data_IF_416367595273
#
_entry.id   IF_416367595273
#
_cell.length_a   1.000
_cell.length_b   1.000
_cell.length_c   1.000
_cell.angle_alpha   90.00
_cell.angle_beta   90.00
_cell.angle_gamma   90.00
#
_symmetry.space_group_name_H-M   'P 1'
#
loop_
_entity.id
_entity.type
_entity.pdbx_description
1 polymer ?
#
# COMPACT_ATOMS: atom_id res chain seq x y z
N UNK A 1 -66.57 5.59 60.02
CA UNK A 1 -65.93 6.41 61.05
C UNK A 1 -64.20 6.08 60.18
N UNK A 2 -63.37 7.01 59.90
CA UNK A 2 -62.30 7.27 59.82
C UNK A 2 -61.22 6.24 58.56
N UNK A 3 -60.38 7.24 57.47
CA UNK A 3 -59.99 6.97 56.56
C UNK A 3 -58.91 6.52 57.05
N UNK A 4 -57.31 5.77 56.56
CA UNK A 4 -56.12 6.17 55.97
C UNK A 4 -55.30 5.19 55.14
N UNK A 5 -55.59 5.33 54.11
CA UNK A 5 -54.41 5.77 53.21
C UNK A 5 -52.86 5.11 54.03
N UNK A 6 -52.57 4.73 52.41
CA UNK A 6 -50.90 4.34 51.99
C UNK A 6 -50.91 4.23 50.75
N UNK A 7 -50.39 4.68 49.95
CA UNK A 7 -50.03 4.64 48.79
C UNK A 7 -48.70 3.76 48.35
N UNK A 8 -47.98 3.03 48.36
CA UNK A 8 -47.36 2.37 48.16
C UNK A 8 -46.42 2.54 46.52
N UNK A 9 -45.34 3.21 46.29
CA UNK A 9 -44.78 3.55 45.42
C UNK A 9 -44.00 2.51 44.49
N UNK A 10 -44.88 1.54 43.44
CA UNK A 10 -43.86 0.88 42.44
C UNK A 10 -42.90 1.71 42.06
N UNK A 11 -41.80 2.22 42.21
CA UNK A 11 -40.99 2.07 41.43
C UNK A 11 -39.79 1.44 40.30
N UNK A 12 -40.15 1.28 39.53
CA UNK A 12 -39.11 0.33 38.24
C UNK A 12 -37.45 0.97 38.66
N UNK A 13 -36.51 -0.19 39.46
CA UNK A 13 -35.22 0.48 39.26
C UNK A 13 -34.48 -0.95 38.94
N UNK A 14 -33.68 -0.96 37.80
CA UNK A 14 -33.19 -1.58 37.11
C UNK A 14 -32.81 -1.67 35.73
N UNK A 15 -31.95 -1.00 35.15
CA UNK A 15 -31.24 -0.95 33.55
C UNK A 15 -30.83 0.24 33.38
N UNK A 16 -29.38 0.72 34.37
CA UNK A 16 -28.68 1.68 33.72
C UNK A 16 -27.40 1.16 34.16
N UNK A 17 -26.75 0.35 34.42
CA UNK A 17 -25.63 -0.49 34.58
C UNK A 17 -25.18 -1.49 33.28
N UNK A 18 -26.10 -2.22 32.78
CA UNK A 18 -25.69 -2.72 31.49
C UNK A 18 -25.65 -2.04 30.23
N UNK A 19 -26.04 -0.95 29.98
CA UNK A 19 -26.03 -0.27 28.78
C UNK A 19 -24.92 0.53 28.90
N UNK A 20 -24.46 0.91 30.09
CA UNK A 20 -22.95 1.56 30.15
C UNK A 20 -22.01 1.23 29.80
N UNK A 21 -22.25 -0.35 30.45
CA UNK A 21 -20.80 -1.10 29.81
C UNK A 21 -21.11 -1.32 27.98
N UNK A 22 -21.99 -1.54 27.93
CA UNK A 22 -22.27 -2.19 26.06
C UNK A 22 -21.71 -1.14 25.86
N UNK A 23 -21.89 0.22 25.83
CA UNK A 23 -21.55 1.41 25.11
C UNK A 23 -20.18 1.71 25.12
N UNK A 24 -19.49 1.41 26.10
CA UNK A 24 -17.89 1.17 26.56
C UNK A 24 -17.36 -0.15 25.82
N UNK A 25 -18.03 -0.91 25.74
CA UNK A 25 -17.48 -1.94 24.83
C UNK A 25 -17.58 -2.07 23.28
N UNK A 26 -18.38 -1.24 22.63
CA UNK A 26 -18.71 -1.48 21.83
C UNK A 26 -17.33 0.10 20.78
N UNK A 27 -17.46 1.21 21.76
CA UNK A 27 -16.18 2.33 21.39
C UNK A 27 -15.05 1.69 21.43
N UNK A 28 -14.37 1.33 22.43
CA UNK A 28 -13.54 0.03 22.38
C UNK A 28 -13.07 -0.89 21.35
N UNK A 29 -13.93 -1.18 20.94
CA UNK A 29 -14.15 -2.29 19.87
C UNK A 29 -13.87 -1.27 18.28
N UNK A 30 -14.78 0.34 18.53
CA UNK A 30 -14.13 0.68 17.15
C UNK A 30 -12.97 1.14 17.17
N UNK A 31 -12.39 1.84 18.44
CA UNK A 31 -11.20 2.12 18.18
C UNK A 31 -9.91 0.80 17.86
N UNK A 32 -10.25 -0.12 18.54
CA UNK A 32 -9.53 -1.37 18.63
C UNK A 32 -9.37 -1.86 17.12
N UNK A 33 -10.70 -0.85 16.17
CA UNK A 33 -10.54 -1.72 14.76
C UNK A 33 -9.68 -0.55 14.14
N UNK A 34 -9.64 0.59 14.25
CA UNK A 34 -8.77 1.76 13.85
C UNK A 34 -7.31 1.71 13.99
N UNK A 35 -7.24 1.25 14.90
CA UNK A 35 -5.45 1.29 15.70
C UNK A 35 -5.33 -0.36 14.38
N UNK A 36 -6.10 -1.31 14.01
CA UNK A 36 -5.69 -2.26 13.35
C UNK A 36 -5.43 -1.70 11.65
N UNK A 37 -6.15 -0.52 11.16
CA UNK A 37 -5.93 -0.17 10.31
C UNK A 37 -4.55 0.50 9.84
N UNK A 38 -4.86 1.31 10.99
CA UNK A 38 -3.37 2.22 11.10
C UNK A 38 -2.13 1.37 11.30
N UNK A 39 -1.95 0.66 11.99
CA UNK A 39 -0.87 -0.73 11.84
C UNK A 39 -0.48 -1.25 10.70
N UNK A 40 -1.47 -1.62 9.91
CA UNK A 40 -1.36 -1.83 8.41
C UNK A 40 -1.11 -1.17 6.97
N UNK A 41 -1.18 0.45 7.38
CA UNK A 41 -0.55 1.01 6.54
C UNK A 41 0.71 1.90 7.28
N UNK A 42 0.91 1.46 8.70
CA UNK A 42 2.05 1.36 8.95
C UNK A 42 3.16 0.44 8.51
N UNK A 43 2.73 -1.02 8.70
CA UNK A 43 3.11 -1.77 7.87
C UNK A 43 3.78 -1.70 6.76
N UNK A 44 3.57 -0.75 5.87
CA UNK A 44 3.39 -0.48 4.29
C UNK A 44 4.63 0.15 4.25
N UNK A 45 4.84 0.85 5.25
CA UNK A 45 6.45 1.80 5.08
C UNK A 45 7.76 0.94 5.27
N UNK A 46 7.30 -0.29 6.59
CA UNK A 46 8.76 -1.15 6.29
C UNK A 46 8.65 -2.49 4.89
N UNK A 47 7.37 -2.94 4.43
CA UNK A 47 7.71 -3.74 3.50
C UNK A 47 7.85 -3.04 2.34
N UNK A 48 8.00 -1.42 1.78
CA UNK A 48 8.50 -0.90 0.56
C UNK A 48 10.03 -1.11 1.09
N UNK A 49 10.70 -1.37 2.05
CA UNK A 49 12.05 -1.78 1.94
C UNK A 49 12.72 -3.18 2.28
N UNK A 50 11.73 -4.23 2.70
CA UNK A 50 12.18 -5.26 2.74
C UNK A 50 10.91 -6.50 1.23
N UNK A 51 11.23 -5.94 0.67
CA UNK A 51 10.39 -7.05 -0.48
C UNK A 51 10.76 -8.30 -0.48
N UNK A 52 11.83 -9.06 -0.16
CA UNK A 52 11.80 -10.63 0.44
C UNK A 52 10.72 -10.95 1.04
N UNK A 53 9.73 -11.74 0.87
CA UNK A 53 8.84 -12.20 1.83
C UNK A 53 7.35 -11.28 2.36
N UNK A 54 7.90 -9.79 1.27
CA UNK A 54 6.99 -8.87 1.81
C UNK A 54 5.49 -9.38 1.72
N UNK A 55 4.86 -10.33 1.07
CA UNK A 55 3.49 -10.71 0.33
C UNK A 55 3.38 -11.38 1.86
N UNK A 56 3.86 -12.22 2.09
CA UNK A 56 3.99 -13.26 3.39
C UNK A 56 3.81 -12.78 4.50
N UNK A 57 4.41 -11.77 4.53
CA UNK A 57 4.40 -11.17 5.77
C UNK A 57 3.14 -10.09 6.07
N UNK A 58 2.69 -9.15 4.87
CA UNK A 58 1.57 -8.92 5.05
C UNK A 58 0.11 -9.69 5.49
N UNK A 59 -0.13 -10.97 4.44
CA UNK A 59 -0.90 -11.86 4.94
C UNK A 59 -0.75 -12.52 6.54
N UNK A 60 0.40 -12.46 6.92
CA UNK A 60 0.72 -12.93 8.03
C UNK A 60 0.00 -11.71 8.96
N UNK A 61 0.30 -10.53 9.19
CA UNK A 61 0.02 -9.31 10.18
C UNK A 61 -1.64 -8.63 10.01
N UNK A 62 -2.36 -8.82 8.89
CA UNK A 62 -3.28 -8.96 8.64
C UNK A 62 -3.76 -10.18 9.74
N UNK A 63 -3.83 -11.28 9.64
CA UNK A 63 -4.25 -12.42 10.34
C UNK A 63 -4.36 -12.08 11.85
N UNK A 64 -2.70 -11.50 12.55
CA UNK A 64 -2.24 -10.90 13.56
C UNK A 64 -3.14 -10.27 14.31
N UNK A 65 -2.65 -9.19 14.00
CA UNK A 65 -3.70 -7.83 14.05
C UNK A 65 -5.10 -7.88 14.39
N UNK A 66 -6.04 -8.70 13.34
CA UNK A 66 -7.06 -8.60 13.77
C UNK A 66 -7.59 -9.91 14.55
N UNK A 67 -6.60 -10.70 15.19
CA UNK A 67 -6.87 -12.05 16.00
C UNK A 67 -7.50 -12.71 15.20
N UNK A 68 -7.26 -13.08 14.22
CA UNK A 68 -7.60 -14.23 13.32
C UNK A 68 -9.39 -13.69 12.76
N UNK A 69 -9.81 -12.66 12.83
CA UNK A 69 -11.24 -12.14 12.36
C UNK A 69 -10.74 -11.76 11.02
N UNK A 70 -10.04 -11.37 10.26
CA UNK A 70 -9.64 -11.35 8.68
C UNK A 70 -8.53 -11.98 8.59
N UNK A 71 -8.77 -12.53 6.92
CA UNK A 71 -7.64 -13.62 6.33
C UNK A 71 -7.20 -12.75 5.14
N UNK A 72 -6.21 -12.46 4.10
CA UNK A 72 -5.27 -12.02 3.41
C UNK A 72 -5.23 -12.99 2.28
N UNK A 73 -6.03 -13.59 1.08
CA UNK A 73 -5.83 -15.06 0.17
C UNK A 73 -5.60 -14.43 -0.84
N UNK A 74 -4.16 -14.69 -1.72
CA UNK A 74 -3.78 -14.52 -2.65
C UNK A 74 -4.06 -15.43 -4.20
N UNK A 75 -4.38 -15.08 -5.05
CA UNK A 75 -4.61 -15.91 -6.23
C UNK A 75 -3.68 -17.03 -6.88
N UNK A 76 -2.72 -16.52 -6.55
CA UNK A 76 -1.14 -17.80 -6.74
C UNK A 76 -1.14 -18.70 -5.95
N UNK A 77 -1.86 -18.68 -4.78
CA UNK A 77 -2.08 -19.87 -3.65
C UNK A 77 -3.08 -20.76 -3.49
N UNK A 78 -4.05 -20.68 -4.98
CA UNK A 78 -4.98 -21.26 -4.81
C UNK A 78 -4.60 -22.87 -5.91
N UNK A 79 -3.62 -22.49 -6.72
CA UNK A 79 -3.16 -23.36 -7.72
C UNK A 79 -1.86 -24.29 -7.55
N UNK A 80 -0.78 -24.22 -6.32
CA UNK A 80 -0.05 -24.58 -5.75
C UNK A 80 -0.74 -26.07 -4.43
N UNK A 81 -1.81 -25.94 -4.14
CA UNK A 81 -2.13 -26.74 -2.85
C UNK A 81 -3.37 -27.05 -3.18
N UNK A 82 -4.08 -27.90 -3.96
CA UNK A 82 -5.16 -28.84 -3.67
C UNK A 82 -5.93 -29.07 -2.54
N UNK A 83 -5.01 -28.16 -1.30
CA UNK A 83 -5.80 -28.35 -0.11
C UNK A 83 -5.94 -27.28 0.30
N UNK A 84 -6.60 -26.62 0.72
CA UNK A 84 -7.04 -25.44 1.57
C UNK A 84 -6.60 -26.12 2.98
N UNK A 85 -5.31 -25.35 4.07
CA UNK A 85 -6.27 -24.96 5.12
C UNK A 85 -7.26 -24.91 5.51
N UNK A 86 -8.49 -25.66 6.11
CA UNK A 86 -10.07 -25.56 6.18
C UNK A 86 -9.86 -24.76 7.75
N UNK A 87 -9.28 -23.90 7.60
CA UNK A 87 -9.41 -22.55 9.19
C UNK A 87 -9.76 -21.06 8.06
N UNK A 88 -11.26 -21.04 8.08
CA UNK A 88 -11.86 -20.39 8.13
C UNK A 88 -13.24 -20.23 8.56
N UNK A 89 -13.28 -21.48 9.85
CA UNK A 89 -14.32 -21.62 10.55
C UNK A 89 -15.51 -20.79 10.38
N UNK A 90 -16.57 -20.29 9.61
CA UNK A 90 -17.75 -19.25 8.98
C UNK A 90 -16.90 -18.23 8.51
N UNK A 91 -16.76 -17.80 6.94
CA UNK A 91 -16.58 -16.53 5.83
C UNK A 91 -17.93 -16.11 6.19
N UNK A 92 -17.77 -15.00 6.98
CA UNK A 92 -19.03 -13.91 6.89
C UNK A 92 -19.33 -13.20 5.66
N UNK A 93 -18.30 -12.54 5.07
CA UNK A 93 -18.11 -11.94 4.06
C UNK A 93 -16.74 -12.06 3.48
N UNK A 94 -16.62 -11.49 2.57
CA UNK A 94 -15.18 -11.80 0.89
C UNK A 94 -15.36 -10.28 0.28
N UNK A 95 -14.21 -9.18 0.50
CA UNK A 95 -13.65 -8.15 -0.37
C UNK A 95 -12.90 -8.60 -1.25
N UNK A 96 -12.97 -7.80 -2.19
CA UNK A 96 -11.63 -8.19 -3.64
C UNK A 96 -10.72 -7.14 -3.32
N UNK A 97 -9.14 -7.93 -3.33
CA UNK A 97 -7.80 -6.93 -2.88
C UNK A 97 -7.30 -6.75 -4.31
N UNK A 98 -7.63 -5.27 -4.70
CA UNK A 98 -7.71 -5.32 -6.33
C UNK A 98 -7.31 -3.90 -6.84
N UNK A 99 -6.43 -3.26 -7.27
CA UNK A 99 -6.32 -1.95 -7.96
C UNK A 99 -6.35 -1.62 -9.61
N UNK A 100 -7.50 -0.96 -9.74
CA UNK A 100 -8.14 -0.99 -10.96
C UNK A 100 -8.09 -1.56 -11.76
N UNK A 101 -7.62 -2.29 -12.73
CA UNK A 101 -7.68 -3.85 -13.61
C UNK A 101 -6.94 -5.15 -12.71
N UNK A 102 -6.22 -4.64 -11.66
CA UNK A 102 -5.11 -5.85 -10.94
C UNK A 102 -5.88 -6.22 -10.11
N UNK A 103 -6.24 -7.77 -9.85
CA UNK A 103 -6.69 -7.98 -9.15
C UNK A 103 -5.57 -9.36 -8.07
N UNK A 104 -5.09 -9.09 -6.67
CA UNK A 104 -4.35 -9.75 -6.66
C UNK A 104 -4.95 -10.87 -5.55
N UNK A 105 -5.98 -10.82 -4.78
CA UNK A 105 -6.54 -11.73 -4.03
C UNK A 105 -7.95 -11.64 -3.49
N UNK A 106 -8.57 -11.86 -2.20
CA UNK A 106 -9.92 -11.99 -1.56
C UNK A 106 -9.31 -11.65 -0.11
N UNK A 107 -9.26 -10.58 0.79
CA UNK A 107 -10.05 -10.53 2.15
C UNK A 107 -11.02 -10.95 2.43
N UNK A 108 -10.76 -12.38 3.38
CA UNK A 108 -12.34 -12.94 3.95
C UNK A 108 -12.48 -12.68 5.59
N UNK A 109 -13.47 -12.24 5.82
CA UNK A 109 -13.76 -11.90 7.53
C UNK A 109 -14.73 -12.91 7.79
N UNK A 110 -14.10 -13.28 9.10
CA UNK A 110 -14.86 -14.43 10.19
C UNK A 110 -16.15 -13.61 10.37
N UNK A 111 -17.29 -15.22 10.77
CA UNK A 111 -18.55 -14.69 11.65
C UNK A 111 -17.99 -13.75 13.09
N UNK A 112 -18.84 -13.00 13.96
CA UNK A 112 -18.38 -12.90 15.49
C UNK A 112 -18.95 -13.89 16.14
N UNK A 113 -17.68 -14.33 16.49
CA UNK A 113 -18.25 -15.65 17.34
C UNK A 113 -19.13 -15.52 18.43
N UNK A 114 -19.80 -14.05 19.16
CA UNK A 114 -20.80 -13.60 19.82
C UNK A 114 -22.07 -13.37 18.96
N UNK A 115 -22.08 -13.37 18.03
CA UNK A 115 -23.28 -13.42 17.14
C UNK A 115 -23.17 -13.89 15.45
N UNK A 116 -22.72 -14.80 15.34
CA UNK A 116 -22.71 -15.93 14.01
C UNK A 116 -23.69 -15.06 12.53
N UNK A 117 -24.75 -14.63 12.83
CA UNK A 117 -25.44 -13.52 11.97
C UNK A 117 -24.24 -12.68 11.38
N UNK A 118 -23.40 -11.87 12.12
CA UNK A 118 -22.99 -10.80 11.67
C UNK A 118 -21.46 -10.87 11.41
N UNK A 119 -20.52 -10.77 10.49
CA UNK A 119 -19.31 -10.08 10.36
C UNK A 119 -18.45 -9.63 11.48
N UNK A 120 -17.35 -10.47 12.07
CA UNK A 120 -16.07 -9.96 13.11
C UNK A 120 -15.78 -8.78 13.39
N UNK A 121 -15.53 -7.87 11.85
CA UNK A 121 -15.64 -6.85 11.44
C UNK A 121 -16.09 -6.41 10.77
N UNK A 122 -16.73 -4.72 11.43
CA UNK A 122 -17.84 -3.86 10.31
C UNK A 122 -17.58 -3.68 8.57
N UNK A 123 -18.63 -3.23 8.46
CA UNK A 123 -18.03 -3.43 7.02
C UNK A 123 -17.02 -2.02 6.41
N UNK A 124 -17.42 -1.09 6.99
CA UNK A 124 -16.31 0.07 7.12
C UNK A 124 -14.55 -0.43 7.23
N UNK A 125 -14.94 -0.96 8.66
CA UNK A 125 -13.66 -1.31 8.70
C UNK A 125 -12.84 -2.72 7.89
N UNK A 126 -13.38 -3.26 7.31
CA UNK A 126 -13.33 -4.60 6.66
C UNK A 126 -13.03 -3.90 5.24
N UNK A 127 -13.89 -2.91 4.68
CA UNK A 127 -13.69 -2.06 3.26
C UNK A 127 -12.27 -1.35 3.36
N UNK A 128 -12.06 -0.71 4.71
CA UNK A 128 -10.73 0.03 4.58
C UNK A 128 -9.78 -0.59 4.76
N UNK A 129 -9.34 -2.03 5.35
CA UNK A 129 -8.21 -2.79 5.70
C UNK A 129 -8.24 -3.77 4.07
N UNK A 130 -9.28 -4.39 3.48
CA UNK A 130 -8.88 -4.31 1.72
C UNK A 130 -8.59 -3.63 0.94
N UNK A 131 -8.57 -2.12 1.20
CA UNK A 131 -8.28 -1.04 0.19
C UNK A 131 -6.75 -0.85 0.95
N UNK A 132 -6.11 -0.96 2.02
CA UNK A 132 -4.93 -0.62 2.35
C UNK A 132 -4.01 -1.82 2.06
N UNK A 133 -4.77 -3.24 1.94
CA UNK A 133 -3.97 -4.46 1.27
C UNK A 133 -3.55 -4.30 0.04
N UNK A 134 -4.77 -3.54 -0.83
CA UNK A 134 -4.71 -3.35 -2.14
C UNK A 134 -3.65 -2.24 -2.84
N UNK A 135 -3.86 -1.16 -1.91
CA UNK A 135 -2.68 0.31 -1.95
C UNK A 135 -1.25 -0.55 -2.00
N UNK A 136 -1.25 -1.79 -0.96
CA UNK A 136 0.27 -2.29 -0.66
C UNK A 136 0.83 -3.19 -2.18
N UNK A 137 -0.48 -4.26 -2.11
CA UNK A 137 0.23 -4.74 -2.94
C UNK A 137 0.16 -4.17 -4.23
N UNK A 138 -0.48 -3.29 -4.64
CA UNK A 138 0.28 -2.56 -5.80
C UNK A 138 1.49 -1.95 -5.80
N UNK A 139 1.89 -1.31 -4.69
CA UNK A 139 2.97 -0.44 -4.66
C UNK A 139 4.16 -1.72 -4.56
N UNK A 140 3.89 -3.09 -3.60
CA UNK A 140 5.01 -3.70 -4.15
C UNK A 140 4.87 -4.59 -5.21
N UNK A 141 4.12 -4.58 -6.02
CA UNK A 141 3.92 -5.08 -7.74
C UNK A 141 4.82 -3.82 -8.06
N UNK A 142 5.13 -2.73 -8.05
CA UNK A 142 5.40 -1.48 -8.64
C UNK A 142 6.86 -1.56 -7.88
N UNK A 143 7.18 -1.70 -6.97
CA UNK A 143 8.24 -1.78 -6.07
C UNK A 143 9.40 -2.79 -6.70
N UNK A 144 8.74 -4.32 -7.34
CA UNK A 144 9.28 -5.41 -7.83
C UNK A 144 10.03 -5.14 -8.92
N UNK A 145 8.77 -4.63 -9.67
CA UNK A 145 8.80 -4.18 -11.17
C UNK A 145 10.18 -2.98 -10.97
N UNK A 146 10.15 -2.12 -10.69
CA UNK A 146 11.40 -1.21 -10.84
C UNK A 146 12.26 -1.88 -10.51
N UNK A 147 12.61 -2.68 -9.20
CA UNK A 147 13.75 -3.54 -8.55
C UNK A 147 14.22 -4.21 -10.01
N UNK A 148 13.39 -5.08 -10.38
CA UNK A 148 13.88 -6.09 -11.49
C UNK A 148 14.53 -5.49 -12.89
N UNK A 149 14.18 -3.66 -12.92
CA UNK A 149 14.61 -3.46 -13.82
C UNK A 149 16.06 -2.68 -13.70
N UNK A 150 16.00 -2.67 -12.33
CA UNK A 150 17.91 -1.99 -12.12
C UNK A 150 18.91 -3.38 -11.22
N UNK A 151 18.23 -4.45 -10.94
CA UNK A 151 18.85 -5.49 -10.40
C UNK A 151 20.12 -5.99 -11.13
N UNK A 152 20.20 -5.50 -12.52
CA UNK A 152 21.92 -5.52 -13.22
C UNK A 152 22.41 -4.18 -13.54
N UNK A 153 21.84 -3.41 -12.69
CA UNK A 153 22.83 -1.87 -13.48
C UNK A 153 24.24 -1.66 -12.08
N UNK A 154 24.90 -1.76 -12.83
CA UNK A 154 26.22 -1.68 -12.07
C UNK A 154 26.79 -0.07 -12.45
N UNK A 155 26.18 0.92 -11.68
CA UNK A 155 26.32 2.14 -11.59
C UNK A 155 27.01 2.62 -10.85
N UNK A 156 28.40 3.26 -11.09
CA UNK A 156 29.21 3.98 -9.80
C UNK A 156 29.40 5.42 -10.84
N UNK A 157 28.92 6.39 -9.18
CA UNK A 157 29.35 7.80 -10.17
C UNK A 157 30.47 8.27 -9.62
N UNK A 158 31.70 8.49 -10.85
CA UNK A 158 32.80 9.28 -11.33
C UNK A 158 32.80 10.42 -10.50
N UNK A 159 32.09 11.56 -11.50
CA UNK A 159 31.85 12.94 -11.22
C UNK A 159 30.60 13.33 -10.94
N UNK A 160 29.86 14.35 -10.41
CA UNK A 160 28.69 15.05 -10.72
C UNK A 160 28.74 15.56 -12.28
N UNK A 161 27.19 15.53 -12.93
CA UNK A 161 27.11 16.31 -14.01
C UNK A 161 27.23 17.50 -13.91
N UNK A 162 27.37 17.95 -15.27
CA UNK A 162 27.47 19.42 -15.55
C UNK A 162 26.18 20.01 -15.03
N UNK A 163 25.54 21.44 -15.51
CA UNK A 163 24.35 21.78 -15.29
C UNK A 163 23.77 21.36 -17.06
N UNK A 164 24.59 21.43 -17.68
CA UNK A 164 24.14 20.98 -19.40
C UNK A 164 23.81 19.60 -19.40
N UNK A 165 24.41 18.97 -18.96
CA UNK A 165 24.60 17.41 -18.78
C UNK A 165 23.52 16.73 -18.31
N UNK A 166 22.70 17.51 -17.12
CA UNK A 166 21.40 17.89 -16.39
C UNK A 166 20.41 18.16 -16.92
N UNK A 167 20.91 19.08 -17.72
CA UNK A 167 19.41 19.64 -18.64
C UNK A 167 18.90 19.14 -19.95
N UNK A 168 20.12 18.03 -20.38
CA UNK A 168 20.19 16.83 -21.69
C UNK A 168 19.44 15.66 -20.90
N UNK A 169 20.24 15.39 -19.62
CA UNK A 169 19.22 14.36 -18.88
C UNK A 169 17.76 14.39 -18.41
N UNK A 170 17.38 15.46 -18.11
CA UNK A 170 16.24 16.01 -17.70
C UNK A 170 14.83 15.71 -19.03
N UNK A 171 15.61 16.28 -20.28
CA UNK A 171 14.53 15.99 -21.34
C UNK A 171 14.76 14.41 -22.01
N UNK A 172 15.66 13.69 -21.90
CA UNK A 172 15.84 12.24 -21.58
C UNK A 172 15.10 11.59 -20.87
N UNK A 173 15.13 11.59 -20.03
CA UNK A 173 13.96 11.65 -19.16
C UNK A 173 12.01 11.62 -18.91
N UNK A 174 12.18 13.13 -19.61
CA UNK A 174 10.90 12.90 -20.62
C UNK A 174 10.68 12.48 -21.70
N UNK A 175 10.95 11.51 -22.17
CA UNK A 175 11.35 10.53 -23.38
C UNK A 175 11.27 11.70 -24.86
N UNK A 176 12.07 12.51 -24.74
CA UNK A 176 12.75 13.48 -25.85
C UNK A 176 13.77 12.63 -26.75
N UNK A 177 13.78 12.34 -27.95
CA UNK A 177 14.88 12.05 -28.63
C UNK A 177 16.00 13.10 -28.67
N UNK A 178 16.81 12.72 -29.57
CA UNK A 178 17.69 13.88 -29.48
C UNK A 178 17.07 14.88 -30.47
N UNK A 179 16.83 15.21 -31.73
CA UNK A 179 16.44 16.11 -32.64
C UNK A 179 15.76 16.64 -31.84
N UNK A 180 14.51 16.22 -30.96
CA UNK A 180 13.85 17.26 -29.66
C UNK A 180 14.60 18.09 -28.79
N UNK A 181 15.67 17.33 -28.32
CA UNK A 181 16.73 17.61 -27.52
C UNK A 181 17.41 18.59 -27.44
N UNK A 182 17.87 18.75 -29.25
CA UNK A 182 18.78 19.80 -29.43
C UNK A 182 18.04 20.79 -29.99
N UNK A 183 16.90 21.00 -30.42
CA UNK A 183 16.22 21.73 -30.67
C UNK A 183 15.94 23.11 -29.51
N UNK A 184 15.23 22.05 -28.78
CA UNK A 184 14.69 22.26 -26.70
C UNK A 184 15.94 23.31 -26.44
N UNK A 185 17.11 22.85 -26.73
CA UNK A 185 18.39 23.44 -25.90
C UNK A 185 19.32 24.21 -27.36
N UNK A 186 19.11 24.61 -28.16
CA UNK A 186 18.89 25.25 -29.34
C UNK A 186 20.63 25.19 -29.98
N UNK A 187 20.97 23.67 -29.38
CA UNK A 187 22.46 22.80 -30.36
C UNK A 187 22.05 22.26 -30.96
N UNK A 188 23.44 21.53 -31.66
CA UNK A 188 23.30 20.64 -32.97
C UNK A 188 23.08 19.36 -32.04
N UNK A 189 22.36 18.13 -33.06
CA UNK A 189 22.17 17.19 -32.47
C UNK A 189 22.90 16.14 -31.69
N UNK A 190 24.73 16.63 -33.11
CA UNK A 190 25.87 15.89 -32.54
C UNK A 190 26.56 16.27 -30.73
N UNK A 191 25.78 17.42 -30.73
CA UNK A 191 26.43 17.83 -29.30
C UNK A 191 25.73 17.47 -28.04
N UNK A 192 24.54 17.17 -28.41
CA UNK A 192 23.56 15.91 -27.47
C UNK A 192 24.01 15.10 -27.48
N UNK A 193 24.50 14.65 -28.37
CA UNK A 193 24.86 12.80 -28.38
C UNK A 193 26.37 12.67 -27.43
N UNK A 194 26.78 14.04 -27.70
CA UNK A 194 28.26 14.24 -27.00
C UNK A 194 28.04 14.41 -25.34
N UNK A 195 27.16 14.86 -25.15
CA UNK A 195 26.56 15.17 -23.79
C UNK A 195 25.79 13.69 -23.23
N UNK A 196 25.00 12.93 -24.09
CA UNK A 196 24.57 11.81 -23.20
C UNK A 196 25.84 10.84 -23.59
N UNK A 197 27.24 10.52 -23.99
CA UNK A 197 27.70 10.47 -23.78
C UNK A 197 28.62 9.53 -22.30
N UNK A 198 28.83 11.89 -22.41
CA UNK A 198 29.19 11.67 -20.45
C UNK A 198 28.49 12.00 -19.67
N UNK A 199 26.96 12.00 -19.60
CA UNK A 199 26.19 11.58 -18.78
C UNK A 199 26.70 9.77 -18.44
N UNK A 200 26.71 8.99 -19.41
CA UNK A 200 27.18 7.68 -19.58
C UNK A 200 28.02 7.07 -18.39
N UNK A 201 29.23 7.78 -19.04
CA UNK A 201 30.62 8.11 -18.27
C UNK A 201 30.53 7.96 -16.49
N UNK A 202 29.84 9.56 -16.87
CA UNK A 202 29.81 10.20 -15.19
C UNK A 202 28.72 9.04 -14.73
N UNK A 203 27.94 8.46 -14.87
CA UNK A 203 27.11 7.53 -14.04
C UNK A 203 27.69 5.93 -14.17
N UNK A 204 28.71 5.55 -14.53
CA UNK A 204 28.93 4.78 -14.99
C UNK A 204 28.78 3.18 -15.74
N UNK A 205 27.68 3.79 -16.58
CA UNK A 205 27.01 2.82 -17.51
C UNK A 205 26.97 3.11 -18.70
N UNK A 206 26.21 2.17 -19.47
CA UNK A 206 26.55 1.81 -21.14
C UNK A 206 25.36 2.42 -21.96
N UNK A 207 24.48 2.41 -21.47
CA UNK A 207 22.63 2.88 -22.25
C UNK A 207 21.93 3.94 -21.67
N UNK A 208 20.95 4.46 -22.29
CA UNK A 208 20.02 5.52 -22.17
C UNK A 208 19.56 4.75 -21.11
N UNK A 209 18.69 3.66 -21.19
CA UNK A 209 17.79 3.05 -19.44
C UNK A 209 18.56 2.98 -18.44
N UNK A 210 19.87 2.79 -18.68
CA UNK A 210 20.65 2.20 -17.30
C UNK A 210 21.27 3.78 -16.58
N UNK A 211 21.51 4.77 -17.79
CA UNK A 211 21.37 5.83 -17.76
C UNK A 211 20.03 7.00 -16.56
N UNK A 212 19.34 6.62 -16.82
CA UNK A 212 17.87 7.33 -16.59
C UNK A 212 17.26 6.45 -14.90
N UNK A 213 17.38 5.47 -15.58
CA UNK A 213 17.49 4.68 -13.98
C UNK A 213 18.27 4.91 -12.91
N UNK A 214 20.00 4.92 -13.40
CA UNK A 214 20.71 5.36 -12.23
C UNK A 214 20.64 6.51 -11.75
N UNK A 215 20.15 7.61 -12.70
CA UNK A 215 19.50 8.99 -11.91
C UNK A 215 18.61 8.85 -11.42
N UNK A 216 18.00 8.47 -11.61
CA UNK A 216 16.18 7.86 -10.50
C UNK A 216 16.30 7.02 -9.13
N UNK A 217 17.50 6.54 -9.15
CA UNK A 217 18.00 6.03 -8.01
C UNK A 217 18.73 6.56 -6.94
N UNK A 218 19.91 7.50 -7.59
CA UNK A 218 20.40 8.48 -7.04
C UNK A 218 19.87 9.61 -6.38
N UNK A 219 18.47 9.92 -6.79
CA UNK A 219 17.27 11.17 -6.20
C UNK A 219 18.29 12.50 -7.60
N UNK A 220 18.71 12.17 -8.72
CA UNK A 220 19.22 13.35 -9.70
C UNK A 220 17.84 13.62 -10.30
N UNK A 221 17.80 12.50 -10.48
CA UNK A 221 16.03 12.79 -11.01
C UNK A 221 14.88 12.41 -10.33
N UNK A 222 13.75 13.24 -10.43
CA UNK A 222 12.38 13.20 -9.65
C UNK A 222 11.20 12.95 -10.45
N UNK A 223 11.04 11.88 -10.45
CA UNK A 223 9.18 11.78 -11.21
C UNK A 223 8.18 13.04 -10.75
N UNK A 224 8.37 13.22 -9.72
CA UNK A 224 7.63 14.55 -9.08
C UNK A 224 8.19 16.10 -10.41
N UNK A 225 9.15 15.73 -10.33
CA UNK A 225 9.64 17.48 -11.14
C UNK A 225 8.85 17.40 -12.47
N UNK A 226 8.51 16.54 -12.88
CA UNK A 226 8.17 16.57 -13.90
C UNK A 226 6.72 16.60 -14.03
N UNK A 227 5.94 16.27 -13.05
CA UNK A 227 4.42 16.05 -13.04
C UNK A 227 4.32 17.79 -12.11
N UNK A 228 5.23 18.63 -11.78
CA UNK A 228 4.84 19.83 -11.52
C UNK A 228 4.93 20.78 -12.49
N UNK A 229 5.80 20.28 -13.53
CA UNK A 229 6.10 21.81 -15.11
C UNK A 229 5.09 21.53 -15.52
N UNK A 230 3.80 20.38 -15.51
CA UNK A 230 2.44 20.76 -16.78
C UNK A 230 0.68 21.14 -15.81
N UNK A 231 1.49 21.82 -14.82
CA UNK A 231 0.16 22.62 -14.54
C UNK A 231 0.72 24.03 -14.85
#
# INVERSE_FOLDING_TARGET
MHIRSTAGNFMPTLSTHNEMNMTSDVLNTSIDDIHTVMHILSLGQILCYQMKGAVTRLCQEVRYVTKNRAQLSLKKEKERDAKLPNDVDQVAMTLPVQFGQAVYGSLHISVDPFNTEQPALSLVIAQLLAQSCSWMLYTLEQSTFLHSQCQHIDYQVYEPLTKRELEVLKLMFRGYGQEKIAAALCIAPATVNKHRQHIYERLGVHNERDALLAAYYMGILSLFDDLMLKE
#
